data_IF_103202968553
#
_entry.id   IF_103202968553
#
_cell.length_a   1.000
_cell.length_b   1.000
_cell.length_c   1.000
_cell.angle_alpha   90.00
_cell.angle_beta   90.00
_cell.angle_gamma   90.00
#
_symmetry.space_group_name_H-M   'P 1'
#
loop_
_entity.id
_entity.type
_entity.pdbx_description
1 polymer ?
#
# COMPACT_ATOMS: atom_id res chain seq x y z
N UNK A 1 30.38 -4.85 6.25
CA UNK A 1 30.81 -4.24 7.48
C UNK A 1 29.17 -4.03 8.64
N UNK A 2 28.99 -2.70 8.04
CA UNK A 2 27.70 -2.78 9.33
C UNK A 2 26.70 -4.02 9.43
N UNK A 3 25.96 -4.82 8.34
CA UNK A 3 25.25 -5.76 8.60
C UNK A 3 25.79 -6.81 9.35
N UNK A 4 26.98 -7.60 8.78
CA UNK A 4 27.70 -8.59 9.88
C UNK A 4 27.43 -8.59 11.19
N UNK A 5 28.23 -6.77 11.17
CA UNK A 5 28.10 -6.41 13.05
C UNK A 5 26.96 -6.61 13.46
N UNK A 6 25.48 -6.42 12.95
CA UNK A 6 24.03 -6.06 13.47
C UNK A 6 23.82 -7.93 13.62
N UNK A 7 24.52 -8.95 12.68
CA UNK A 7 24.25 -10.13 12.68
C UNK A 7 24.28 -10.97 14.09
N UNK A 8 25.48 -10.30 14.27
CA UNK A 8 26.11 -11.07 15.57
C UNK A 8 25.85 -10.12 16.75
N UNK A 9 24.92 -8.98 16.67
CA UNK A 9 24.09 -8.24 17.80
C UNK A 9 23.15 -9.33 18.84
N UNK A 10 23.91 -9.05 19.81
CA UNK A 10 22.76 -9.77 21.34
C UNK A 10 21.51 -9.25 21.22
N UNK A 11 21.66 -7.61 20.75
CA UNK A 11 20.46 -6.83 21.33
C UNK A 11 19.22 -7.09 20.77
N UNK A 12 18.40 -7.55 21.82
CA UNK A 12 16.95 -8.40 21.88
C UNK A 12 15.98 -7.60 20.69
N UNK A 13 16.02 -6.20 21.20
CA UNK A 13 15.26 -5.64 19.23
C UNK A 13 15.85 -5.46 18.07
N UNK A 14 16.91 -5.99 18.01
CA UNK A 14 18.51 -5.44 16.62
C UNK A 14 17.57 -4.96 15.55
N UNK A 15 16.11 -5.85 15.23
CA UNK A 15 15.68 -5.72 13.95
C UNK A 15 15.51 -4.18 13.89
N UNK A 16 14.89 -3.27 15.02
CA UNK A 16 15.27 -2.04 14.66
C UNK A 16 16.20 -0.90 13.89
N UNK A 17 17.30 -1.79 14.74
CA UNK A 17 19.02 -1.49 14.13
C UNK A 17 18.81 -1.53 12.60
N UNK A 18 18.48 -2.70 11.99
CA UNK A 18 18.22 -3.21 10.73
C UNK A 18 17.26 -1.99 10.12
N UNK A 19 16.30 -2.17 10.30
CA UNK A 19 14.91 -0.98 9.90
C UNK A 19 15.67 0.37 9.72
N UNK A 20 16.39 1.13 10.58
CA UNK A 20 17.04 2.28 10.76
C UNK A 20 18.14 2.56 10.02
N UNK A 21 19.05 1.19 9.49
CA UNK A 21 19.96 1.31 8.47
C UNK A 21 19.34 1.68 6.86
N UNK A 22 18.47 0.22 7.04
CA UNK A 22 17.70 0.07 5.97
C UNK A 22 16.89 1.80 5.07
N UNK A 23 16.83 2.35 6.23
CA UNK A 23 15.89 3.72 5.59
C UNK A 23 17.39 4.61 4.71
N UNK A 24 18.62 4.02 5.34
CA UNK A 24 19.63 5.43 4.65
C UNK A 24 20.05 4.57 3.15
N UNK A 25 19.80 3.19 3.23
CA UNK A 25 20.39 2.72 1.60
C UNK A 25 20.36 3.16 0.61
N UNK A 26 18.83 3.71 0.37
CA UNK A 26 18.84 4.47 -1.34
C UNK A 26 19.94 5.57 -1.18
N UNK A 27 19.99 6.68 0.00
CA UNK A 27 21.13 7.94 -0.22
C UNK A 27 22.64 7.50 -0.01
N UNK A 28 23.02 6.23 0.43
CA UNK A 28 24.15 5.79 0.12
C UNK A 28 24.41 4.60 -0.90
N UNK A 29 23.67 4.44 -1.62
CA UNK A 29 23.76 3.47 -2.70
C UNK A 29 23.68 4.48 -4.19
N UNK A 30 23.93 3.44 -5.21
CA UNK A 30 23.83 3.93 -6.87
C UNK A 30 22.78 3.90 -7.32
N UNK A 31 21.81 3.84 -6.10
CA UNK A 31 20.47 4.20 -7.04
C UNK A 31 19.92 5.42 -6.44
N UNK A 32 19.08 5.98 -7.71
CA UNK A 32 18.63 7.31 -7.38
C UNK A 32 17.77 7.48 -6.15
N UNK A 33 18.02 8.32 -5.04
CA UNK A 33 16.73 8.21 -4.08
C UNK A 33 15.58 9.02 -4.14
N UNK A 34 15.57 10.30 -4.93
CA UNK A 34 14.28 10.71 -5.47
C UNK A 34 13.49 9.95 -6.81
N UNK A 35 13.96 9.30 -7.13
CA UNK A 35 13.04 8.32 -8.17
C UNK A 35 12.47 7.17 -7.27
N UNK A 36 11.06 7.00 -7.45
CA UNK A 36 10.33 5.57 -7.50
C UNK A 36 10.91 4.54 -7.90
N UNK A 37 11.54 4.48 -8.65
CA UNK A 37 11.55 3.38 -9.53
C UNK A 37 13.42 3.19 -9.55
N UNK A 38 13.86 2.06 -9.77
CA UNK A 38 15.35 2.07 -9.91
C UNK A 38 16.15 2.43 -10.88
N UNK A 39 16.89 3.73 -10.73
CA UNK A 39 17.40 4.34 -11.69
C UNK A 39 19.06 4.31 -11.08
N UNK A 40 19.94 4.28 -12.20
CA UNK A 40 21.37 5.01 -11.94
C UNK A 40 21.22 6.22 -11.40
N UNK A 41 22.45 6.32 -9.67
CA UNK A 41 22.30 7.79 -9.83
C UNK A 41 22.83 9.03 -10.56
N UNK A 42 22.26 9.51 -10.44
CA UNK A 42 23.10 10.78 -11.24
C UNK A 42 22.93 12.02 -9.90
N UNK A 43 22.16 12.13 -8.96
CA UNK A 43 22.11 13.18 -7.74
C UNK A 43 23.81 12.58 -7.40
N UNK A 44 24.26 13.89 -5.90
CA UNK A 44 25.97 13.76 -5.60
C UNK A 44 25.23 12.43 -4.38
N UNK A 45 26.60 12.02 -3.70
CA UNK A 45 26.67 11.55 -2.89
C UNK A 45 26.31 12.25 -1.25
N UNK A 46 25.71 11.74 -0.49
CA UNK A 46 25.94 12.72 0.90
C UNK A 46 27.32 12.93 1.20
N UNK A 47 27.35 13.89 2.10
CA UNK A 47 28.92 14.35 2.54
C UNK A 47 28.99 13.73 3.62
N UNK A 48 27.50 13.85 4.66
CA UNK A 48 28.00 13.13 5.86
C UNK A 48 28.06 11.43 5.92
N UNK A 49 29.04 10.83 6.81
CA UNK A 49 29.59 9.06 6.57
C UNK A 49 28.11 8.59 7.14
N UNK A 50 28.05 7.42 5.91
CA UNK A 50 26.75 6.27 6.13
C UNK A 50 26.45 6.46 7.83
N UNK A 51 27.90 6.15 8.81
CA UNK A 51 27.87 5.78 9.85
C UNK A 51 27.16 7.03 11.15
N UNK A 52 27.58 8.19 10.84
CA UNK A 52 27.41 9.70 11.01
C UNK A 52 25.59 9.46 11.19
N UNK A 53 25.15 9.40 9.98
CA UNK A 53 23.91 9.70 9.72
C UNK A 53 23.04 8.72 10.35
N UNK A 54 23.08 7.17 10.60
CA UNK A 54 22.56 6.22 11.17
C UNK A 54 22.54 6.37 12.65
N UNK A 55 23.99 6.85 13.20
CA UNK A 55 23.74 7.32 14.88
C UNK A 55 23.12 8.31 15.00
N UNK A 56 22.69 9.57 13.95
CA UNK A 56 21.95 10.33 14.34
C UNK A 56 20.37 10.08 14.30
N UNK A 57 20.36 8.84 13.22
CA UNK A 57 18.74 8.16 13.12
C UNK A 57 18.44 7.60 14.26
N UNK A 58 19.28 6.44 14.67
CA UNK A 58 19.26 5.99 16.45
C UNK A 58 18.77 6.94 17.02
N UNK A 59 19.89 8.44 17.58
CA UNK A 59 19.73 9.11 18.40
C UNK A 59 18.47 9.35 18.19
N UNK A 60 17.36 10.21 17.44
CA UNK A 60 16.20 10.69 16.87
C UNK A 60 15.57 9.97 17.54
N UNK A 61 15.48 8.74 17.00
CA UNK A 61 14.52 7.51 17.42
C UNK A 61 14.41 7.20 19.39
N UNK A 62 15.40 7.31 19.34
CA UNK A 62 15.82 7.36 21.08
C UNK A 62 14.90 8.46 21.72
N UNK A 63 15.03 9.46 20.85
CA UNK A 63 14.42 10.80 21.87
C UNK A 63 13.29 10.78 21.56
N UNK A 64 12.72 10.54 20.67
CA UNK A 64 11.34 10.29 20.03
C UNK A 64 10.52 8.97 20.86
N UNK A 65 11.27 8.04 20.76
CA UNK A 65 10.38 6.98 21.60
C UNK A 65 10.73 7.48 23.67
N UNK A 66 11.37 8.43 23.62
CA UNK A 66 11.59 8.83 25.03
C UNK A 66 10.34 9.53 25.36
N UNK A 67 10.46 10.80 24.41
CA UNK A 67 9.04 11.70 24.69
C UNK A 67 7.79 10.77 24.43
N UNK A 68 7.83 10.04 23.48
CA UNK A 68 6.28 9.21 23.62
C UNK A 68 5.67 8.69 25.05
N UNK A 69 6.84 7.69 25.16
CA UNK A 69 6.84 6.90 26.78
C UNK A 69 6.33 8.03 27.47
N UNK A 70 6.48 8.73 27.53
CA UNK A 70 6.33 10.59 28.72
C UNK A 70 5.34 10.12 28.38
N UNK A 71 4.46 10.62 27.71
CA UNK A 71 3.07 11.26 26.85
C UNK A 71 2.46 9.81 27.16
N UNK A 72 2.79 8.84 26.96
CA UNK A 72 2.15 7.65 26.73
C UNK A 72 2.88 6.32 27.27
N UNK A 73 2.45 6.53 28.46
CA UNK A 73 2.99 5.30 29.48
C UNK A 73 2.74 4.50 28.86
N UNK A 74 4.30 3.47 29.03
CA UNK A 74 3.72 1.44 28.88
C UNK A 74 2.30 1.15 29.80
N UNK A 75 1.50 0.75 28.79
CA UNK A 75 0.10 0.04 29.16
C UNK A 75 0.21 -1.30 29.96
N UNK A 76 1.41 -1.88 29.96
CA UNK A 76 1.25 -3.09 30.19
C UNK A 76 0.94 -4.28 29.41
N UNK A 77 0.38 -3.92 28.35
CA UNK A 77 -0.65 -4.72 27.22
C UNK A 77 0.25 -5.21 26.35
N UNK A 78 -0.08 -6.68 25.83
CA UNK A 78 0.99 -7.39 24.95
C UNK A 78 0.50 -7.05 23.84
N UNK A 79 1.52 -5.87 23.04
CA UNK A 79 1.55 -5.83 21.37
C UNK A 79 1.91 -7.22 20.60
N UNK A 80 0.41 -7.21 19.49
CA UNK A 80 0.83 -8.36 18.56
C UNK A 80 1.31 -8.26 17.49
N UNK A 81 1.94 -7.99 16.90
CA UNK A 81 2.11 -8.16 15.32
C UNK A 81 1.56 -9.32 14.08
N UNK A 82 1.30 -9.29 13.30
CA UNK A 82 0.95 -10.67 12.57
C UNK A 82 1.37 -9.97 11.32
N UNK A 83 2.17 -10.81 10.57
CA UNK A 83 1.67 -10.98 9.22
C UNK A 83 1.32 -12.04 8.67
N UNK A 84 0.33 -11.20 8.01
CA UNK A 84 -1.09 -11.69 6.81
C UNK A 84 -1.25 -11.16 5.41
N UNK A 85 -1.51 -11.52 4.38
CA UNK A 85 -2.25 -11.50 3.49
C UNK A 85 -3.37 -11.50 3.38
N UNK A 86 -4.52 -10.21 3.69
CA UNK A 86 -5.73 -10.34 4.32
C UNK A 86 -6.27 -10.37 2.53
N UNK A 87 -6.11 -10.30 1.73
CA UNK A 87 -6.59 -11.09 0.40
C UNK A 87 -6.93 -12.50 0.46
N UNK A 88 -6.46 -13.12 0.88
CA UNK A 88 -6.39 -14.70 1.14
C UNK A 88 -7.04 -15.47 2.37
N UNK A 89 -8.32 -15.41 2.40
CA UNK A 89 -9.11 -16.36 3.76
C UNK A 89 -8.11 -17.23 4.47
N UNK A 90 -7.53 -17.95 3.93
CA UNK A 90 -7.20 -18.84 4.62
C UNK A 90 -5.91 -18.48 5.09
N UNK A 91 -5.14 -17.54 5.31
CA UNK A 91 -4.22 -16.74 5.72
C UNK A 91 -4.80 -16.00 6.98
N UNK A 92 -5.65 -15.40 6.68
CA UNK A 92 -6.66 -14.49 7.25
C UNK A 92 -7.34 -15.28 8.62
N UNK A 93 -8.09 -16.30 8.23
CA UNK A 93 -8.04 -17.36 9.07
C UNK A 93 -7.42 -17.75 10.42
N UNK A 94 -6.25 -18.18 9.77
CA UNK A 94 -4.85 -18.84 10.25
C UNK A 94 -4.20 -17.99 11.49
N UNK A 95 -4.85 -16.84 11.02
CA UNK A 95 -4.06 -15.93 11.80
C UNK A 95 -4.49 -14.63 13.11
N UNK A 96 -5.92 -14.28 12.83
CA UNK A 96 -6.95 -13.87 13.56
C UNK A 96 -7.59 -15.22 13.88
N UNK A 97 -8.05 -16.19 13.98
CA UNK A 97 -8.59 -17.49 14.53
C UNK A 97 -9.95 -17.50 15.68
N UNK A 98 -9.89 -16.16 16.18
CA UNK A 98 -11.02 -15.75 16.72
C UNK A 98 -11.93 -14.45 16.36
N UNK A 99 -13.39 -15.08 15.52
CA UNK A 99 -13.94 -14.27 15.05
C UNK A 99 -14.89 -13.12 16.25
N UNK A 100 -15.33 -12.33 15.56
CA UNK A 100 -15.42 -11.36 16.88
C UNK A 100 -14.67 -10.65 17.61
N UNK A 101 -13.37 -10.36 17.17
CA UNK A 101 -12.34 -10.09 18.37
C UNK A 101 -11.66 -8.63 18.15
N UNK A 102 -12.04 -8.46 16.97
CA UNK A 102 -11.81 -6.53 17.07
C UNK A 102 -12.61 -5.49 16.74
N UNK A 103 -11.96 -4.91 18.06
CA UNK A 103 -12.72 -3.11 18.62
C UNK A 103 -13.20 -2.39 17.42
N UNK A 104 -11.88 -2.21 16.65
CA UNK A 104 -11.51 -1.39 15.27
C UNK A 104 -10.51 -1.71 14.74
N UNK A 105 -10.79 -1.13 13.55
CA UNK A 105 -9.36 -1.38 13.17
C UNK A 105 -9.12 0.02 12.20
N UNK A 106 -7.72 0.58 11.75
CA UNK A 106 -7.52 1.91 11.29
C UNK A 106 -6.81 1.52 9.99
N UNK A 107 -6.99 1.73 8.75
CA UNK A 107 -5.34 1.35 7.78
C UNK A 107 -5.68 2.67 6.15
N UNK A 108 -4.54 2.55 5.42
CA UNK A 108 -4.90 3.14 4.05
C UNK A 108 -4.67 2.13 3.55
N UNK A 109 -5.55 1.78 2.49
CA UNK A 109 -5.68 0.98 1.86
C UNK A 109 -4.60 1.29 0.78
N UNK A 110 -3.70 0.08 -0.41
CA UNK A 110 -3.01 0.64 -1.47
C UNK A 110 -4.01 1.55 -2.66
N UNK A 111 -3.30 2.26 -3.36
CA UNK A 111 -3.91 3.05 -3.80
C UNK A 111 -4.12 2.02 -5.17
N UNK A 112 -5.55 2.09 -6.39
CA UNK A 112 -5.33 1.72 -7.53
C UNK A 112 -4.19 2.34 -8.49
N UNK A 113 -3.77 1.05 -9.25
CA UNK A 113 -2.22 1.35 -9.75
C UNK A 113 -1.51 1.75 -9.07
N UNK A 114 -1.18 1.72 -7.98
CA UNK A 114 -0.11 1.81 -6.78
C UNK A 114 1.15 2.42 -7.35
N UNK A 115 1.62 3.47 -6.49
CA UNK A 115 3.32 3.32 -6.54
C UNK A 115 3.97 2.19 -6.68
N UNK A 116 5.53 1.90 -7.49
CA UNK A 116 6.16 0.63 -7.00
C UNK A 116 6.85 0.54 -6.01
N UNK A 117 5.86 0.25 -5.37
CA UNK A 117 6.36 -0.07 -3.66
C UNK A 117 7.46 -0.65 -3.70
N UNK A 118 7.13 -2.50 -4.34
CA UNK A 118 8.47 -3.33 -4.29
C UNK A 118 9.65 -2.71 -4.53
N UNK A 119 9.47 -1.92 -6.16
CA UNK A 119 10.60 -1.68 -6.45
C UNK A 119 11.44 -0.38 -6.15
N UNK A 120 10.36 0.21 -4.90
CA UNK A 120 10.89 1.45 -4.46
C UNK A 120 11.88 1.18 -3.22
N UNK A 121 11.10 0.05 -2.93
CA UNK A 121 12.38 -0.30 -1.37
C UNK A 121 13.22 -1.90 -1.68
N UNK A 122 12.94 -2.02 -3.13
CA UNK A 122 13.84 -3.55 -2.97
C UNK A 122 15.10 -3.40 -2.88
N UNK A 123 16.23 -2.42 -2.60
CA UNK A 123 17.73 -2.70 -1.77
C UNK A 123 16.95 -2.96 -0.48
N UNK A 124 15.93 -1.95 0.32
CA UNK A 124 15.70 -2.77 1.32
C UNK A 124 15.50 -3.64 1.77
N UNK A 125 14.15 -4.47 0.63
CA UNK A 125 14.32 -5.63 0.86
C UNK A 125 14.98 -6.74 1.04
N UNK A 126 15.60 -6.55 -0.46
CA UNK A 126 17.00 -7.68 -0.57
C UNK A 126 18.00 -7.43 0.68
N UNK A 127 18.35 -6.48 1.03
CA UNK A 127 19.40 -6.42 2.05
C UNK A 127 18.66 -6.84 3.39
N UNK A 128 17.63 -6.98 4.01
CA UNK A 128 17.02 -7.30 5.22
C UNK A 128 16.65 -8.88 4.67
N UNK A 129 17.12 -9.34 3.14
CA UNK A 129 16.20 -10.26 2.98
C UNK A 129 14.90 -10.90 3.17
N UNK A 130 14.78 -10.00 3.29
CA UNK A 130 13.02 -9.95 3.12
C UNK A 130 12.88 -10.59 2.07
N UNK A 131 12.98 -10.04 1.05
CA UNK A 131 12.68 -11.06 -0.46
C UNK A 131 14.56 -11.48 -1.08
N UNK A 132 14.35 -12.46 -1.80
CA UNK A 132 15.49 -12.54 -2.95
C UNK A 132 15.35 -11.70 -4.31
N UNK A 133 16.68 -11.45 -4.85
CA UNK A 133 16.33 -10.71 -6.09
C UNK A 133 15.39 -11.51 -7.22
N UNK A 134 15.65 -12.25 -7.11
CA UNK A 134 14.47 -13.28 -8.26
C UNK A 134 13.23 -13.05 -7.68
N UNK A 135 12.87 -12.96 -6.50
CA UNK A 135 11.32 -12.62 -5.99
C UNK A 135 10.73 -11.53 -6.19
N UNK A 136 11.40 -10.41 -6.44
CA UNK A 136 11.00 -9.13 -6.43
C UNK A 136 9.85 -8.96 -7.53
N UNK A 137 9.97 -9.76 -8.47
CA UNK A 137 9.04 -9.37 -9.66
C UNK A 137 7.75 -10.03 -9.27
N UNK A 138 8.09 -11.06 -8.71
CA UNK A 138 6.57 -12.13 -8.49
C UNK A 138 5.94 -10.93 -7.43
N UNK A 139 6.56 -10.69 -6.20
CA UNK A 139 6.35 -9.79 -5.59
C UNK A 139 5.35 -8.51 -5.68
N UNK A 140 6.05 -7.34 -6.62
CA UNK A 140 5.72 -6.34 -7.30
C UNK A 140 4.10 -6.76 -7.95
N UNK A 141 4.00 -7.96 -8.83
CA UNK A 141 3.20 -8.26 -9.79
C UNK A 141 1.62 -9.09 -8.74
N UNK A 142 2.19 -9.88 -7.50
CA UNK A 142 0.91 -10.04 -6.68
C UNK A 142 0.31 -8.86 -5.97
N UNK A 143 1.03 -7.79 -5.92
CA UNK A 143 0.18 -6.55 -5.01
C UNK A 143 -0.91 -6.11 -5.19
N UNK A 144 -2.07 -5.68 -4.11
CA UNK A 144 -3.44 -5.65 -4.90
C UNK A 144 -2.97 -3.70 -5.20
N UNK A 145 -3.62 -3.17 -6.47
CA UNK A 145 -3.00 -2.01 -6.61
C UNK A 145 -1.68 -2.26 -7.63
N UNK A 146 -1.26 -3.36 -8.07
CA UNK A 146 -0.08 -3.42 -8.89
C UNK A 146 -0.41 -2.79 -10.20
N UNK A 147 0.45 -2.54 -10.84
CA UNK A 147 0.81 -1.57 -12.60
C UNK A 147 0.75 -3.18 -13.33
N UNK A 148 1.55 -3.90 -12.70
CA UNK A 148 2.35 -5.34 -13.95
C UNK A 148 1.06 -5.89 -13.59
N UNK A 149 1.10 -6.58 -14.75
CA UNK A 149 0.17 -8.20 -14.61
C UNK A 149 1.39 -9.15 -14.54
N UNK A 150 0.70 -10.10 -13.54
CA UNK A 150 1.32 -11.67 -13.65
C UNK A 150 1.76 -12.24 -14.42
N UNK A 151 2.91 -12.58 -15.26
CA UNK A 151 3.17 -13.56 -16.17
C UNK A 151 2.15 -13.53 -17.88
N UNK A 152 1.94 -12.36 -18.14
CA UNK A 152 0.91 -11.80 -19.38
C UNK A 152 -0.14 -11.92 -19.36
N UNK A 153 -0.56 -12.30 -18.22
CA UNK A 153 -2.19 -12.03 -17.60
C UNK A 153 -3.45 -11.05 -17.91
N UNK A 154 -2.85 -10.08 -18.95
CA UNK A 154 -3.35 -9.08 -19.21
C UNK A 154 -4.22 -9.50 -19.91
N UNK A 155 -4.71 -10.33 -20.91
CA UNK A 155 -5.82 -10.35 -21.70
C UNK A 155 -6.80 -11.06 -20.62
N UNK A 156 -6.13 -12.09 -19.83
CA UNK A 156 -7.27 -13.19 -18.38
C UNK A 156 -7.63 -11.58 -17.99
N UNK A 157 -6.97 -10.78 -17.48
CA UNK A 157 -8.10 -9.94 -16.48
C UNK A 157 -9.15 -8.74 -17.50
N UNK A 158 -8.93 -8.50 -18.79
CA UNK A 158 -9.51 -7.86 -19.91
C UNK A 158 -10.63 -8.44 -20.06
N UNK A 159 -10.91 -10.02 -20.08
CA UNK A 159 -11.78 -11.27 -20.30
C UNK A 159 -12.16 -11.19 -19.08
N UNK A 160 -11.64 -11.29 -17.94
CA UNK A 160 -12.60 -10.87 -16.28
C UNK A 160 -13.59 -9.88 -16.83
N UNK A 161 -12.81 -8.34 -16.95
CA UNK A 161 -13.79 -7.24 -16.89
C UNK A 161 -14.83 -7.45 -17.66
N UNK A 162 -14.68 -7.91 -19.47
CA UNK A 162 -15.64 -8.07 -19.79
C UNK A 162 -16.87 -9.23 -19.73
N UNK A 163 -16.43 -9.95 -18.69
CA UNK A 163 -17.49 -11.29 -18.29
C UNK A 163 -18.32 -10.46 -17.02
N UNK A 164 -17.53 -9.43 -16.27
CA UNK A 164 -17.45 -9.44 -14.67
C UNK A 164 -17.42 -10.39 -14.08
N UNK A 165 -16.56 -11.71 -14.36
CA UNK A 165 -16.48 -12.86 -13.68
C UNK A 165 -15.72 -13.03 -12.08
N UNK A 166 -15.83 -11.98 -11.54
CA UNK A 166 -15.97 -11.67 -10.33
C UNK A 166 -16.96 -11.20 -9.59
N UNK A 167 -17.91 -11.34 -10.04
CA UNK A 167 -19.34 -10.51 -9.74
C UNK A 167 -19.50 -9.10 -8.97
N UNK A 168 -18.21 -8.38 -9.47
CA UNK A 168 -18.09 -6.72 -8.77
C UNK A 168 -19.80 -6.27 -9.18
N UNK A 169 -19.51 -4.90 -8.14
CA UNK A 169 -21.59 -4.51 -8.21
C UNK A 169 -21.16 -4.07 -9.51
N UNK A 170 -22.21 -3.78 -9.89
CA UNK A 170 -22.85 -3.14 -11.33
C UNK A 170 -22.37 -1.75 -11.13
N UNK A 171 -22.27 -1.03 -10.55
CA UNK A 171 -21.78 0.09 -10.59
C UNK A 171 -20.19 0.66 -11.13
N UNK A 172 -19.28 -0.42 -10.36
CA UNK A 172 -18.02 -0.96 -10.15
C UNK A 172 -17.65 -1.44 -11.61
N UNK A 173 -18.24 -2.39 -11.95
CA UNK A 173 -17.92 -2.66 -13.11
C UNK A 173 -17.83 -1.91 -14.42
N UNK A 174 -19.24 -0.97 -14.28
CA UNK A 174 -19.92 0.03 -15.08
C UNK A 174 -18.65 1.05 -15.47
N UNK A 175 -18.40 1.47 -14.11
CA UNK A 175 -17.18 2.54 -14.27
C UNK A 175 -15.98 2.11 -15.00
N UNK A 176 -15.18 0.47 -14.95
CA UNK A 176 -14.43 -0.04 -15.67
C UNK A 176 -14.81 -0.04 -17.23
N UNK A 177 -15.96 -0.43 -17.30
CA UNK A 177 -16.47 -0.44 -18.87
C UNK A 177 -16.29 1.41 -19.38
N UNK A 178 -16.78 2.00 -18.32
CA UNK A 178 -16.53 3.53 -19.09
C UNK A 178 -15.49 4.09 -19.19
N UNK A 179 -14.47 3.65 -18.33
CA UNK A 179 -13.08 4.15 -18.68
C UNK A 179 -12.62 3.08 -20.11
N UNK A 180 -13.02 2.04 -20.36
CA UNK A 180 -12.59 1.41 -21.37
C UNK A 180 -12.91 1.53 -22.93
N UNK A 181 -13.90 2.68 -22.52
CA UNK A 181 -15.04 2.95 -24.00
C UNK A 181 -14.41 4.23 -24.06
N UNK A 182 -13.43 4.96 -23.36
CA UNK A 182 -12.70 6.25 -23.72
C UNK A 182 -11.27 5.81 -23.85
N UNK A 183 -10.44 4.61 -24.20
CA UNK A 183 -9.29 4.12 -24.88
C UNK A 183 -9.26 4.98 -26.09
N UNK A 184 -8.02 5.88 -26.06
CA UNK A 184 -7.88 5.94 -28.03
C UNK A 184 -7.05 5.26 -28.27
N UNK A 185 -7.10 5.44 -29.65
CA UNK A 185 -5.66 4.60 -30.46
C UNK A 185 -4.13 5.04 -29.52
N UNK A 186 -3.88 6.48 -29.93
CA UNK A 186 -2.59 7.16 -28.51
C UNK A 186 -2.55 6.49 -27.28
N UNK A 187 -3.15 6.02 -27.20
CA UNK A 187 -2.84 5.71 -25.51
C UNK A 187 -1.90 5.11 -25.70
N UNK A 188 -0.36 5.16 -24.67
CA UNK A 188 0.34 4.13 -24.29
C UNK A 188 0.43 3.04 -23.66
N UNK A 189 0.46 1.52 -23.89
CA UNK A 189 0.09 0.44 -23.60
C UNK A 189 -0.52 0.62 -21.80
N UNK A 190 0.35 1.56 -20.72
CA UNK A 190 -0.22 1.87 -19.63
C UNK A 190 -1.43 2.15 -18.99
N UNK A 191 -1.88 2.73 -20.19
CA UNK A 191 -3.20 4.16 -20.53
C UNK A 191 -4.11 2.97 -20.14
N UNK A 192 -3.91 1.86 -21.83
CA UNK A 192 -5.20 1.01 -22.35
C UNK A 192 -5.24 0.00 -21.06
N UNK A 193 -4.92 -0.28 -20.10
CA UNK A 193 -4.23 -1.67 -18.85
C UNK A 193 -5.16 -0.93 -17.80
N UNK A 194 -5.83 0.84 -17.78
CA UNK A 194 -5.91 1.00 -16.65
C UNK A 194 -7.51 0.40 -16.24
N UNK A 195 -8.42 0.60 -17.26
CA UNK A 195 -9.84 0.09 -16.65
C UNK A 195 -9.81 -1.70 -16.32
N UNK A 196 -8.88 -2.54 -16.58
CA UNK A 196 -8.68 -4.10 -16.29
C UNK A 196 -8.00 -3.91 -14.73
N UNK A 197 -7.08 -3.38 -14.90
CA UNK A 197 -5.95 -2.90 -13.34
C UNK A 197 -6.92 -2.57 -12.38
N UNK A 198 -7.72 -1.14 -12.59
CA UNK A 198 -8.89 -0.99 -11.50
C UNK A 198 -9.90 -1.88 -11.08
N UNK A 199 -10.03 -2.66 -12.54
CA UNK A 199 -10.87 -3.67 -11.80
C UNK A 199 -10.29 -4.95 -10.97
N UNK A 200 -8.87 -5.60 -11.44
CA UNK A 200 -8.27 -6.17 -10.51
C UNK A 200 -8.14 -5.76 -8.72
N UNK A 201 -7.75 -4.09 -8.91
CA UNK A 201 -8.04 -3.75 -8.05
C UNK A 201 -9.28 -3.82 -6.87
N UNK A 202 -10.16 -3.45 -7.66
CA UNK A 202 -11.65 -4.14 -7.13
C UNK A 202 -11.79 -5.27 -6.10
N UNK A 203 -11.36 -6.31 -7.26
CA UNK A 203 -11.81 -8.04 -7.05
C UNK A 203 -10.70 -8.38 -5.58
N UNK A 204 -9.33 -7.65 -5.50
CA UNK A 204 -8.41 -7.91 -4.54
C UNK A 204 -8.84 -7.01 -3.26
N UNK A 205 -9.45 -5.57 -3.21
CA UNK A 205 -10.26 -5.14 -2.36
C UNK A 205 -11.13 -5.29 -1.65
N UNK A 206 -12.07 -6.33 -2.34
CA UNK A 206 -13.06 -6.95 -2.09
C UNK A 206 -12.89 -8.12 -1.62
N UNK A 207 -11.87 -9.12 -1.89
CA UNK A 207 -11.58 -9.78 -1.08
C UNK A 207 -10.74 -9.43 0.36
N UNK A 208 -10.30 -8.30 0.58
CA UNK A 208 -9.83 -8.16 1.86
C UNK A 208 -11.17 -7.80 2.72
N UNK A 209 -12.12 -6.56 2.48
CA UNK A 209 -13.18 -6.71 2.94
C UNK A 209 -14.02 -7.57 3.43
N UNK A 210 -14.50 -8.74 2.20
CA UNK A 210 -14.98 -9.55 2.78
C UNK A 210 -14.30 -10.83 3.83
N UNK A 211 -13.17 -11.09 3.74
CA UNK A 211 -12.05 -11.81 4.73
C UNK A 211 -12.13 -11.51 6.12
N UNK A 212 -11.96 -10.16 6.63
CA UNK A 212 -11.63 -9.39 7.55
C UNK A 212 -12.95 -9.33 7.97
N UNK A 213 -14.28 -9.41 7.42
CA UNK A 213 -15.62 -8.43 8.13
C UNK A 213 -16.03 -9.94 9.59
N UNK A 214 -15.71 -11.08 9.21
CA UNK A 214 -16.22 -11.94 10.41
C UNK A 214 -15.72 -12.13 11.73
N UNK A 215 -14.29 -11.09 11.76
CA UNK A 215 -13.51 -10.72 13.12
C UNK A 215 -13.56 -9.45 13.39
N UNK A 216 -13.95 -9.00 12.66
CA UNK A 216 -15.11 -7.54 13.85
C UNK A 216 -15.97 -7.84 14.44
N UNK A 217 -15.62 -7.26 16.04
CA UNK A 217 -17.36 -7.19 16.51
C UNK A 217 -18.43 -6.38 15.81
N UNK A 218 -19.88 -6.52 15.90
CA UNK A 218 -20.75 -5.94 15.65
C UNK A 218 -20.72 -4.44 16.00
N UNK A 219 -20.91 -3.45 14.93
CA UNK A 219 -20.50 -2.21 15.20
C UNK A 219 -19.29 -1.58 15.21
N UNK A 220 -18.47 -2.50 15.66
CA UNK A 220 -16.62 -2.13 14.95
C UNK A 220 -16.52 -1.38 13.93
N UNK A 221 -15.97 -0.53 14.16
CA UNK A 221 -15.62 0.43 12.79
C UNK A 221 -14.30 0.04 12.86
N UNK A 222 -14.22 0.33 10.71
CA UNK A 222 -13.11 0.25 10.14
C UNK A 222 -13.06 1.49 9.51
N UNK A 223 -11.96 2.08 9.84
CA UNK A 223 -11.42 3.42 9.46
C UNK A 223 -10.51 3.24 8.12
N UNK A 224 -10.96 4.17 6.67
CA UNK A 224 -9.84 3.62 5.70
C UNK A 224 -9.76 4.85 5.20
N UNK A 225 -8.31 5.64 5.05
CA UNK A 225 -7.84 6.94 4.89
C UNK A 225 -7.13 6.42 3.43
N UNK A 226 -8.48 7.21 2.57
CA UNK A 226 -8.05 6.77 0.86
C UNK A 226 -7.95 7.94 0.44
N UNK A 227 -6.56 8.02 -0.78
CA UNK A 227 -6.18 9.19 -1.65
C UNK A 227 -7.25 8.95 -3.02
N UNK A 228 -7.57 9.69 -3.34
CA UNK A 228 -8.03 10.47 -5.50
C UNK A 228 -6.86 9.91 -6.19
N UNK A 229 -7.36 9.13 -7.28
CA UNK A 229 -6.48 8.59 -7.71
C UNK A 229 -7.07 9.48 -9.67
N UNK A 230 -5.61 9.73 -10.35
CA UNK A 230 -6.75 10.03 -11.90
C UNK A 230 -5.66 8.98 -12.99
N UNK A 231 -6.65 9.69 -14.20
CA UNK A 231 -6.14 8.64 -15.21
C UNK A 231 -6.44 9.74 -16.51
N UNK A 232 -5.43 9.66 -17.70
CA UNK A 232 -5.83 10.12 -19.01
C UNK A 232 -6.30 9.01 -20.00
N UNK A 233 -7.29 9.03 -20.53
CA UNK A 233 -7.73 8.04 -21.19
C UNK A 233 -8.20 8.97 -22.60
N UNK A 234 -8.22 8.66 -24.07
CA UNK A 234 -8.86 9.26 -25.26
C UNK A 234 -8.50 10.88 -24.97
N UNK A 235 -7.33 11.53 -24.86
CA UNK A 235 -7.31 12.74 -24.33
C UNK A 235 -7.99 13.44 -23.25
N UNK A 236 -8.89 12.26 -22.30
CA UNK A 236 -9.68 12.69 -21.81
C UNK A 236 -9.04 12.86 -20.23
N UNK A 237 -9.19 13.45 -19.16
CA UNK A 237 -8.92 13.36 -17.77
C UNK A 237 -9.81 12.97 -17.35
N UNK A 238 -9.87 11.66 -16.11
CA UNK A 238 -11.15 11.14 -15.71
C UNK A 238 -10.11 11.22 -13.92
N UNK A 239 -10.88 11.77 -13.09
CA UNK A 239 -10.54 12.18 -11.75
C UNK A 239 -11.35 10.38 -11.20
N UNK A 240 -10.87 9.48 -10.58
CA UNK A 240 -10.93 8.29 -10.15
C UNK A 240 -11.50 8.60 -8.79
N UNK A 241 -12.90 8.58 -8.37
CA UNK A 241 -13.48 8.51 -6.89
C UNK A 241 -13.19 7.45 -6.12
N UNK A 242 -11.99 7.08 -6.01
CA UNK A 242 -11.99 5.95 -4.88
C UNK A 242 -12.42 5.40 -4.03
N UNK A 243 -12.46 6.88 -3.12
CA UNK A 243 -12.99 6.90 -2.01
C UNK A 243 -14.93 6.00 -1.59
N UNK A 244 -15.18 7.09 -2.65
CA UNK A 244 -16.78 6.36 -3.01
C UNK A 244 -16.37 4.87 -3.86
N UNK A 245 -16.21 4.81 -4.47
CA UNK A 245 -15.78 3.38 -5.05
C UNK A 245 -16.15 2.01 -4.00
N UNK A 246 -14.64 2.70 -3.13
CA UNK A 246 -14.60 1.60 -1.91
C UNK A 246 -15.59 1.19 -1.11
N UNK A 247 -15.78 2.37 -0.63
CA UNK A 247 -17.08 2.32 -0.10
C UNK A 247 -18.03 1.63 -0.39
N UNK A 248 -18.48 1.82 -1.71
CA UNK A 248 -19.60 0.82 -2.43
C UNK A 248 -19.22 -0.61 -2.84
N UNK A 249 -18.24 -0.66 -2.86
CA UNK A 249 -17.49 -2.01 -2.98
C UNK A 249 -17.83 -2.56 -1.33
N UNK A 250 -17.14 -2.17 -0.36
CA UNK A 250 -17.45 -2.70 0.82
C UNK A 250 -18.18 -2.80 1.35
N UNK A 251 -19.65 -2.21 1.02
CA UNK A 251 -21.71 -2.35 1.18
C UNK A 251 -22.18 -3.65 0.81
N UNK A 252 -20.90 -4.10 -0.74
CA UNK A 252 -21.83 -5.03 -1.42
C UNK A 252 -20.85 -6.22 -0.41
N UNK A 253 -19.84 -5.75 0.15
CA UNK A 253 -19.47 -7.18 0.93
C UNK A 253 -19.80 -7.23 2.15
N UNK A 254 -20.83 -6.60 2.91
CA UNK A 254 -21.76 -6.43 3.63
C UNK A 254 -21.40 -5.84 4.88
N UNK A 255 -20.56 -4.56 4.54
CA UNK A 255 -20.51 -3.53 5.85
C UNK A 255 -21.57 -2.64 5.74
N UNK A 256 -21.29 -1.85 6.88
CA UNK A 256 -22.09 -0.32 6.88
C UNK A 256 -21.69 0.74 6.49
N UNK A 257 -22.00 1.34 6.22
CA UNK A 257 -21.67 2.99 6.00
C UNK A 257 -21.81 3.41 7.60
N UNK A 258 -21.09 4.26 8.03
CA UNK A 258 -20.57 5.10 9.04
C UNK A 258 -21.20 6.56 8.85
N UNK A 259 -19.54 6.82 8.14
CA UNK A 259 -19.32 8.40 7.82
C UNK A 259 -18.18 8.51 6.70
N UNK A 260 -18.37 9.17 5.56
CA UNK A 260 -17.09 9.70 4.56
C UNK A 260 -16.88 11.40 5.14
N UNK A 261 -15.58 11.20 5.50
CA UNK A 261 -14.86 12.87 5.86
C UNK A 261 -13.85 13.65 5.01
N UNK A 262 -13.59 14.53 4.28
CA UNK A 262 -12.60 14.59 3.64
C UNK A 262 -11.63 15.49 4.37
N UNK A 263 -10.23 14.75 4.12
CA UNK A 263 -9.00 15.46 4.85
C UNK A 263 -8.69 16.44 4.23
N UNK A 264 -8.06 17.75 4.84
CA UNK A 264 -6.93 18.09 4.35
C UNK A 264 -5.93 17.66 4.21
N UNK A 265 -5.08 17.71 3.04
CA UNK A 265 -3.78 16.98 2.56
C UNK A 265 -2.77 18.59 2.76
N UNK A 266 -1.59 18.33 3.57
CA UNK A 266 -0.74 19.39 4.29
C UNK A 266 -0.04 18.87 2.45
N UNK A 267 0.44 20.15 1.90
CA UNK A 267 1.33 19.83 0.55
C UNK A 267 2.59 19.89 1.26
N UNK A 268 3.23 18.36 0.99
CA UNK A 268 4.23 18.36 1.27
C UNK A 268 5.61 19.11 0.28
N UNK A 269 6.09 19.75 0.63
CA UNK A 269 7.29 20.74 -0.74
C UNK A 269 8.15 20.00 -0.94
N UNK A 270 7.62 18.72 -2.08
CA UNK A 270 8.64 18.12 -2.62
C UNK A 270 8.56 17.45 -4.55
N UNK A 271 9.53 17.59 -4.72
CA UNK A 271 9.56 17.48 -6.34
C UNK A 271 9.12 16.97 -7.53
N UNK A 272 7.72 15.99 -6.78
CA UNK A 272 7.07 15.41 -7.94
C UNK A 272 5.13 16.28 -7.78
N UNK A 273 5.15 17.62 -8.00
CA UNK A 273 3.92 18.32 -8.03
C UNK A 273 2.85 18.15 -8.50
N UNK A 274 3.12 17.39 -10.16
CA UNK A 274 2.10 16.67 -11.05
C UNK A 274 1.26 16.14 -10.95
N UNK A 275 1.77 15.05 -10.07
CA UNK A 275 1.17 13.99 -9.48
C UNK A 275 0.63 13.78 -7.87
N UNK A 276 0.67 14.91 -7.18
CA UNK A 276 0.17 14.22 -5.75
C UNK A 276 -1.12 14.42 -5.60
N UNK A 277 -1.69 13.47 -4.87
CA UNK A 277 -2.95 13.54 -4.18
C UNK A 277 -3.49 14.36 -3.63
N UNK A 278 -4.12 15.63 -4.30
CA UNK A 278 -4.38 16.82 -3.69
C UNK A 278 -5.54 16.67 -2.42
N UNK A 279 -6.26 15.81 -2.67
CA UNK A 279 -7.65 15.40 -1.35
C UNK A 279 -7.43 13.83 -1.23
N UNK A 280 -7.64 13.42 0.29
CA UNK A 280 -7.56 12.11 0.85
C UNK A 280 -9.22 12.54 1.81
N UNK A 281 -9.98 10.88 1.80
CA UNK A 281 -10.96 11.16 2.78
C UNK A 281 -10.99 9.88 3.53
N UNK A 282 -11.50 10.39 4.93
CA UNK A 282 -11.85 9.03 6.00
C UNK A 282 -13.13 8.73 5.14
N UNK A 283 -13.13 7.53 5.51
CA UNK A 283 -14.01 6.76 5.20
C UNK A 283 -14.49 5.75 6.65
N UNK A 284 -15.32 5.65 7.58
CA UNK A 284 -15.82 4.52 8.49
C UNK A 284 -16.90 4.02 7.97
N UNK A 285 -16.50 2.76 7.94
CA UNK A 285 -17.38 1.57 7.79
C UNK A 285 -17.18 0.75 9.23
N UNK A 286 -18.67 -0.03 9.04
CA UNK A 286 -18.77 -0.95 10.26
C UNK A 286 -19.69 -2.12 9.95
N UNK A 287 -18.87 -3.30 10.65
CA UNK A 287 -19.80 -4.74 10.52
C UNK A 287 -21.79 -4.23 10.66
N UNK A 288 -22.18 -4.62 10.92
CA UNK A 288 -23.58 -5.03 10.08
C UNK A 288 -24.02 -5.90 11.66
#
# INVERSE_FOLDING_TARGET
>A
MLKQELDKSTFKHKQILYVLASNLLRDYSNQEPTDLRIRKRFSEFPKEPFFESYLTLLSCLTRKLKSTQEQVPDSGKTIVAKNIDSSEKNKVHNALSRKNSIDAGITSPPYAMALPYIDTQRLSLVWLDLLQPSEIRQADQELIGSREYINGDQGVWESRLDKNTDGLPFELHSYCMKLKSFIGKDDGFRRKAVPSLLYRYFVGMGNVFENILPYFKKNAPLALIVGHNSTTLGNKLFNIDTPNLLLNLALSKGWKEKEITKLQTYKRYQLHKKNSINEESLIIIQRK
#
